data_IF_034530886623
#
_entry.id   IF_034530886623
#
_cell.length_a   1.000
_cell.length_b   1.000
_cell.length_c   1.000
_cell.angle_alpha   90.00
_cell.angle_beta   90.00
_cell.angle_gamma   90.00
#
_symmetry.space_group_name_H-M   'P 1'
#
loop_
_entity.id
_entity.type
_entity.pdbx_description
1 polymer ?
#
# COMPACT_ATOMS: atom_id res chain seq x y z
N UNK A 1 -8.11 4.29 -1.25
CA UNK A 1 -8.34 5.24 -2.31
C UNK A 1 -6.83 6.67 -1.88
N UNK A 2 -7.51 7.03 -0.41
CA UNK A 2 -6.13 8.26 -0.04
C UNK A 2 -5.09 8.08 -0.17
N UNK A 3 -4.71 6.42 -0.21
CA UNK A 3 -2.95 6.60 -0.42
C UNK A 3 -2.31 6.43 -1.90
N UNK A 4 -3.49 6.06 -2.72
CA UNK A 4 -3.70 6.31 -4.06
C UNK A 4 -3.58 7.48 -4.35
N UNK A 5 -4.34 8.46 -3.79
CA UNK A 5 -4.42 9.60 -3.99
C UNK A 5 -2.75 10.54 -3.59
N UNK A 6 -2.27 10.38 -2.75
CA UNK A 6 -1.05 10.84 -1.90
C UNK A 6 0.02 10.61 -3.02
N UNK A 7 0.29 9.07 -3.88
CA UNK A 7 1.13 8.93 -4.74
C UNK A 7 0.61 9.54 -6.20
N UNK A 8 -0.41 9.88 -6.50
CA UNK A 8 -0.69 10.48 -7.47
C UNK A 8 -0.28 12.35 -7.22
N UNK A 9 -0.13 12.49 -6.38
CA UNK A 9 -0.23 14.20 -5.85
C UNK A 9 1.74 14.21 -5.83
N UNK A 10 2.30 13.10 -5.62
CA UNK A 10 3.67 13.14 -5.34
C UNK A 10 4.92 12.75 -6.54
N UNK A 11 3.86 12.82 -8.12
CA UNK A 11 4.14 12.41 -8.95
C UNK A 11 4.53 14.03 -9.79
N UNK A 12 4.14 15.02 -9.01
CA UNK A 12 4.36 16.43 -9.66
C UNK A 12 5.45 17.17 -8.43
N UNK A 13 6.45 16.60 -7.57
CA UNK A 13 7.03 17.04 -7.16
C UNK A 13 8.41 17.10 -7.57
N UNK A 14 8.95 18.72 -7.82
CA UNK A 14 10.44 18.12 -8.14
C UNK A 14 11.48 18.84 -7.11
N UNK A 15 12.62 19.20 -7.13
CA UNK A 15 13.96 19.67 -6.67
C UNK A 15 13.62 21.16 -6.08
N UNK A 16 12.91 22.09 -7.15
CA UNK A 16 12.39 22.87 -6.77
C UNK A 16 11.06 23.37 -5.15
N UNK A 17 10.63 21.98 -5.41
CA UNK A 17 9.11 22.22 -4.00
C UNK A 17 9.89 22.00 -2.98
N UNK A 18 9.72 23.10 -1.70
CA UNK A 18 9.70 23.05 -0.40
C UNK A 18 9.92 21.71 0.39
N UNK A 19 10.95 21.27 1.38
CA UNK A 19 10.73 20.14 1.72
C UNK A 19 9.77 20.21 2.76
N UNK A 20 8.73 21.06 3.68
CA UNK A 20 7.87 21.30 4.31
C UNK A 20 6.44 20.84 3.38
N UNK A 21 6.30 21.31 2.13
CA UNK A 21 5.28 20.85 1.50
C UNK A 21 5.16 19.79 1.12
N UNK A 22 6.78 18.75 0.43
CA UNK A 22 6.67 17.18 0.81
C UNK A 22 6.20 16.57 1.62
N UNK A 23 6.80 17.25 2.81
CA UNK A 23 5.91 16.77 3.93
C UNK A 23 4.97 16.57 4.59
N UNK A 24 4.37 17.67 4.25
CA UNK A 24 2.43 17.47 4.19
C UNK A 24 2.13 16.50 3.56
N UNK A 25 2.62 16.52 2.05
CA UNK A 25 2.26 15.87 0.80
C UNK A 25 2.27 14.06 1.60
N UNK A 26 3.42 13.69 2.51
CA UNK A 26 3.98 12.51 3.17
C UNK A 26 2.33 11.97 3.98
N UNK A 27 1.45 13.42 4.83
CA UNK A 27 0.61 12.99 5.24
C UNK A 27 -0.59 11.69 5.23
N UNK A 28 -0.92 12.46 3.83
CA UNK A 28 -1.97 11.26 3.53
C UNK A 28 -1.48 9.74 3.12
N UNK A 29 -0.34 9.42 2.84
CA UNK A 29 0.77 8.45 3.05
C UNK A 29 0.60 7.47 4.45
N UNK A 30 0.76 8.07 5.16
CA UNK A 30 1.05 7.73 6.84
C UNK A 30 -0.12 7.17 7.41
N UNK A 31 -1.59 8.02 7.61
CA UNK A 31 -2.69 7.89 7.65
C UNK A 31 -3.36 6.88 6.86
N UNK A 32 -3.49 6.89 5.53
CA UNK A 32 -4.24 6.03 5.09
C UNK A 32 -3.59 4.11 5.00
N UNK A 33 -2.52 4.30 5.14
CA UNK A 33 -1.82 2.91 6.00
C UNK A 33 -2.38 2.57 6.81
N UNK A 34 -2.14 3.63 7.89
CA UNK A 34 -1.80 3.32 9.93
C UNK A 34 -3.44 2.44 9.65
N UNK A 35 -4.31 3.69 9.27
CA UNK A 35 -5.57 3.15 10.08
C UNK A 35 -6.32 1.57 9.09
N UNK A 36 -6.22 1.40 7.92
CA UNK A 36 -6.48 0.33 6.94
C UNK A 36 -6.08 -0.78 7.64
N UNK A 37 -5.15 -1.12 8.11
CA UNK A 37 -4.45 -2.40 8.35
C UNK A 37 -5.34 -3.31 9.08
N UNK A 38 -5.23 -2.49 10.83
CA UNK A 38 -5.91 -2.77 11.59
C UNK A 38 -7.31 -3.21 11.51
N UNK A 39 -7.82 -2.70 10.53
CA UNK A 39 -9.16 -2.74 10.08
C UNK A 39 -9.71 -4.09 9.56
N UNK A 40 -8.83 -4.13 8.42
CA UNK A 40 -8.49 -5.05 7.77
C UNK A 40 -8.00 -6.74 8.09
N UNK A 41 -7.40 -6.66 9.09
CA UNK A 41 -7.30 -8.18 9.53
C UNK A 41 -7.85 -8.17 11.00
N UNK A 42 -8.33 -7.31 11.48
CA UNK A 42 -9.70 -8.05 12.36
C UNK A 42 -10.70 -8.21 11.52
N UNK A 43 -11.36 -7.64 10.51
CA UNK A 43 -11.69 -8.56 9.61
C UNK A 43 -12.12 -9.71 9.04
N UNK A 44 -10.85 -10.50 8.38
CA UNK A 44 -10.40 -11.18 8.45
C UNK A 44 -10.46 -12.21 9.21
N UNK A 45 -9.97 -12.36 10.41
CA UNK A 45 -9.73 -12.84 11.39
C UNK A 45 -10.81 -13.53 12.45
N UNK A 46 -11.92 -11.92 12.09
CA UNK A 46 -13.71 -12.42 12.72
C UNK A 46 -14.50 -13.32 11.75
N UNK A 47 -13.77 -13.23 10.29
CA UNK A 47 -14.43 -14.19 9.24
C UNK A 47 -13.98 -15.73 9.49
N UNK A 48 -13.57 -16.10 10.38
CA UNK A 48 -12.76 -17.52 10.45
C UNK A 48 -13.53 -17.91 11.44
N UNK A 49 -13.34 -19.43 11.57
CA UNK A 49 -13.81 -20.32 12.87
C UNK A 49 -12.61 -20.24 13.84
N UNK A 50 -12.87 -19.92 14.92
CA UNK A 50 -12.17 -20.39 16.45
C UNK A 50 -11.10 -20.84 16.24
N UNK A 51 -11.49 -22.43 15.82
CA UNK A 51 -10.69 -23.26 15.75
C UNK A 51 -9.32 -23.28 14.53
N UNK A 52 -10.00 -22.36 13.43
CA UNK A 52 -8.97 -22.05 12.32
C UNK A 52 -8.37 -21.19 12.26
N UNK A 53 -8.13 -19.88 13.76
CA UNK A 53 -7.88 -18.61 13.68
C UNK A 53 -6.69 -18.63 13.70
N UNK A 54 -5.58 -19.48 14.28
CA UNK A 54 -3.81 -19.58 14.48
C UNK A 54 -3.72 -19.94 13.03
N UNK A 55 -4.32 -20.60 12.16
CA UNK A 55 -4.06 -21.14 11.12
C UNK A 55 -4.07 -19.92 10.05
N UNK A 56 -5.06 -18.75 10.07
CA UNK A 56 -5.87 -18.19 9.00
C UNK A 56 -4.48 -16.68 9.74
N UNK A 57 -3.98 -16.16 10.97
CA UNK A 57 -2.88 -15.55 11.74
C UNK A 57 -1.83 -15.69 10.51
N UNK A 58 -1.29 -17.53 11.07
CA UNK A 58 -0.19 -17.61 10.42
C UNK A 58 -0.10 -17.29 8.59
N UNK A 59 -0.85 -17.53 8.18
CA UNK A 59 -1.08 -17.44 6.44
C UNK A 59 -1.05 -16.10 6.35
N UNK A 60 -1.60 -14.74 7.02
CA UNK A 60 -1.92 -13.70 7.36
C UNK A 60 -0.02 -13.43 7.29
N UNK A 61 0.40 -13.48 8.25
CA UNK A 61 1.36 -13.01 8.35
C UNK A 61 3.15 -13.54 8.01
N UNK A 62 2.35 -14.96 7.19
CA UNK A 62 3.43 -15.58 5.80
C UNK A 62 3.48 -14.86 4.47
N UNK A 63 2.11 -14.07 4.36
CA UNK A 63 1.89 -13.22 3.05
C UNK A 63 2.09 -12.38 3.26
N UNK A 64 2.32 -11.32 4.31
CA UNK A 64 3.08 -10.31 5.07
C UNK A 64 3.94 -10.23 4.89
N UNK A 65 5.05 -11.16 5.24
CA UNK A 65 6.37 -11.26 5.43
C UNK A 65 7.01 -11.59 3.85
N UNK A 66 6.22 -12.22 2.58
CA UNK A 66 6.55 -12.72 1.31
C UNK A 66 6.22 -11.07 0.55
N UNK A 67 5.26 -10.34 1.13
CA UNK A 67 4.61 -9.36 0.37
C UNK A 67 6.18 -7.96 0.77
N UNK A 68 6.27 -8.34 2.04
CA UNK A 68 7.14 -7.18 2.66
C UNK A 68 8.80 -7.68 1.68
N UNK A 69 9.30 -8.53 1.46
CA UNK A 69 10.41 -8.92 0.97
C UNK A 69 10.45 -8.95 -0.72
N UNK A 70 8.68 -9.06 -1.06
CA UNK A 70 9.09 -8.83 -2.82
C UNK A 70 8.62 -7.29 -2.83
N UNK A 71 8.00 -6.22 -1.88
CA UNK A 71 7.95 -4.98 -2.27
C UNK A 71 9.35 -4.28 -2.28
N UNK A 72 10.62 -4.76 -1.18
CA UNK A 72 11.62 -4.36 -0.80
C UNK A 72 12.63 -4.91 -2.19
N UNK A 73 12.34 -5.79 -3.12
CA UNK A 73 13.04 -6.05 -3.65
C UNK A 73 12.68 -5.89 -5.40
N UNK A 74 11.25 -5.43 -5.21
CA UNK A 74 10.86 -4.50 -6.79
C UNK A 74 11.08 -3.38 -6.90
N UNK A 75 10.82 -2.85 -5.57
CA UNK A 75 10.82 -1.09 -4.87
C UNK A 75 12.74 -0.79 -5.68
N UNK A 76 13.18 -1.86 -4.74
CA UNK A 76 14.54 -1.50 -4.58
C UNK A 76 15.67 -1.44 -5.57
N UNK A 77 14.71 -2.72 -6.61
CA UNK A 77 15.37 -2.86 -8.09
C UNK A 77 15.24 -1.44 -8.89
N UNK A 78 13.85 -0.51 -8.95
CA UNK A 78 13.49 0.30 -9.90
C UNK A 78 14.29 1.54 -9.48
N UNK A 79 14.42 1.39 -7.67
CA UNK A 79 15.37 3.12 -7.56
C UNK A 79 17.43 3.03 -7.41
N UNK A 80 17.84 1.65 -8.45
CA UNK A 80 18.85 1.38 -8.21
C UNK A 80 19.63 1.86 -9.55
N UNK A 81 18.79 2.34 -10.22
CA UNK A 81 18.99 2.99 -11.73
C UNK A 81 19.02 4.94 -11.30
N UNK A 82 18.37 5.52 -12.40
CA UNK A 82 17.69 6.77 -12.03
C UNK A 82 17.04 7.01 -11.07
N UNK A 83 17.41 7.40 -10.06
CA UNK A 83 16.59 7.70 -8.48
C UNK A 83 15.15 8.61 -9.33
N UNK A 84 15.05 9.45 -10.20
CA UNK A 84 14.11 10.16 -10.51
C UNK A 84 13.28 9.45 -11.23
N UNK A 85 13.09 8.51 -12.18
CA UNK A 85 12.53 7.85 -12.92
C UNK A 85 12.26 6.89 -12.07
N UNK A 86 12.88 5.82 -11.52
CA UNK A 86 12.68 5.16 -10.75
C UNK A 86 11.43 5.48 -9.34
N UNK A 87 11.42 6.64 -8.99
CA UNK A 87 10.68 6.90 -8.05
C UNK A 87 8.87 7.25 -8.48
N UNK A 88 9.14 7.71 -9.64
CA UNK A 88 7.90 7.99 -10.96
C UNK A 88 7.33 6.40 -10.87
N UNK A 89 8.48 6.08 -11.31
CA UNK A 89 7.48 4.04 -11.83
C UNK A 89 7.55 3.31 -10.74
N UNK A 90 7.99 3.86 -9.43
CA UNK A 90 7.63 3.09 -8.39
C UNK A 90 5.85 4.03 -7.39
N UNK A 91 6.12 5.38 -7.57
CA UNK A 91 4.19 5.89 -7.71
C UNK A 91 3.56 5.97 -8.17
N UNK A 92 3.75 5.24 -9.41
CA UNK A 92 2.98 4.96 -10.85
C UNK A 92 2.66 3.40 -10.17
N UNK A 93 3.33 2.24 -9.59
CA UNK A 93 3.16 0.91 -9.43
C UNK A 93 2.07 0.77 -8.15
N UNK A 94 2.65 2.08 -7.20
CA UNK A 94 1.86 1.80 -5.90
C UNK A 94 0.74 1.88 -6.15
N UNK A 95 0.62 3.13 -7.14
CA UNK A 95 -1.10 3.96 -7.60
C UNK A 95 -1.79 2.77 -8.06
N UNK A 96 -1.59 1.97 -9.19
CA UNK A 96 -1.96 0.87 -9.43
C UNK A 96 -1.88 -0.09 -8.86
N UNK A 97 -1.57 -0.33 -7.98
CA UNK A 97 -1.64 -1.55 -7.17
C UNK A 97 -2.90 -1.47 -5.88
N UNK A 98 -2.72 -0.36 -5.49
CA UNK A 98 -3.68 0.02 -4.85
C UNK A 98 -5.13 0.05 -5.37
N UNK A 99 -5.33 0.90 -6.54
CA UNK A 99 -6.21 1.02 -7.60
C UNK A 99 -6.78 -0.52 -7.85
N UNK A 100 -6.33 -1.25 -8.39
CA UNK A 100 -6.69 -2.63 -8.56
C UNK A 100 -6.97 -3.55 -7.10
N UNK A 101 -6.62 -3.28 -6.14
CA UNK A 101 -6.59 -4.16 -5.01
C UNK A 101 -7.69 -3.12 -4.13
N UNK A 102 -8.38 -1.66 -4.17
CA UNK A 102 -9.60 -1.42 -4.22
C UNK A 102 -11.20 -1.82 -4.90
N UNK A 103 -10.50 -1.80 -6.42
CA UNK A 103 -11.58 -2.27 -7.58
C UNK A 103 -12.06 -3.71 -7.28
N UNK A 104 -10.85 -4.40 -7.12
CA UNK A 104 -11.40 -6.17 -6.46
C UNK A 104 -11.93 -6.38 -5.63
N UNK A 105 -11.43 -5.32 -4.24
CA UNK A 105 -12.34 -5.44 -3.41
C UNK A 105 -14.02 -4.80 -3.36
N UNK A 106 -14.48 -3.85 -4.26
CA UNK A 106 -15.28 -3.48 -4.31
C UNK A 106 -15.91 -4.48 -5.30
N UNK A 107 -15.33 -5.14 -6.19
CA UNK A 107 -16.38 -6.23 -7.21
C UNK A 107 -16.23 -7.40 -6.34
N UNK A 108 -15.77 -8.27 -5.50
CA UNK A 108 -15.52 -9.19 -4.88
C UNK A 108 -16.90 -9.01 -3.69
N UNK A 109 -16.81 -8.32 -2.88
CA UNK A 109 -18.11 -7.53 -1.93
C UNK A 109 -19.03 -7.94 -1.95
N UNK A 110 -20.00 -8.47 -1.50
CA UNK A 110 -21.18 -8.30 -2.26
C UNK A 110 -22.07 -7.43 -1.48
N UNK A 111 -22.24 -6.49 -1.80
CA UNK A 111 -22.96 -5.19 -2.14
C UNK A 111 -24.43 -5.44 -1.16
N UNK A 112 -24.25 -5.28 -0.01
CA UNK A 112 -25.44 -5.42 0.87
C UNK A 112 -25.93 -4.37 1.21
#
# INVERSE_FOLDING_TARGET
MTVALGCGVLLDVDTATPAWVTALLMIPLGVGGSLAMPALTSLMLDSVAAERAGTAAALLNTSRQTGGALSIAVFGALLAGDFASGMRESLLLAACLLVAMALGAGALLPRR
#
